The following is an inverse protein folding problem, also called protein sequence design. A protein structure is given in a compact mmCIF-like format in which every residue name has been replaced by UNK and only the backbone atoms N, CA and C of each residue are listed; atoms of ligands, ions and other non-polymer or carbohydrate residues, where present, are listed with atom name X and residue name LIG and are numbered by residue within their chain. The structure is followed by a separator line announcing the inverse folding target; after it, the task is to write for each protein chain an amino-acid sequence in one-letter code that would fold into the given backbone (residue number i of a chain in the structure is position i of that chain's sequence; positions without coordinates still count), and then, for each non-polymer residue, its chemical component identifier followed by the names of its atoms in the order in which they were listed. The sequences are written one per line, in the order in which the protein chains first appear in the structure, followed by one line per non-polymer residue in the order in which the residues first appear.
data_IF_139850184020
#
_entry.id   IF_139850184020
#
_cell.length_a   1.000
_cell.length_b   1.000
_cell.length_c   1.000
_cell.angle_alpha   90.00
_cell.angle_beta   90.00
_cell.angle_gamma   90.00
#
_symmetry.space_group_name_H-M   'P 1'
#
loop_
_entity.id
_entity.type
_entity.pdbx_description
1 polymer ?
#
# COMPACT_ATOMS: atom_id res chain seq x y z
N UNK A 1 19.76 -61.39 42.77
CA UNK A 1 19.88 -60.23 41.36
C UNK A 1 19.06 -59.32 40.77
N UNK A 2 19.52 -58.07 41.93
CA UNK A 2 18.95 -56.82 42.09
C UNK A 2 19.19 -56.00 40.56
N UNK A 3 18.46 -55.47 39.78
CA UNK A 3 18.12 -54.80 39.00
C UNK A 3 18.60 -53.09 38.98
N UNK A 4 19.37 -52.60 38.81
CA UNK A 4 19.46 -51.00 38.96
C UNK A 4 18.76 -50.35 37.95
N UNK A 5 17.31 -50.62 37.69
CA UNK A 5 16.65 -49.77 36.61
C UNK A 5 16.09 -48.38 37.41
N UNK A 6 16.63 -47.34 38.47
CA UNK A 6 16.80 -46.04 38.43
C UNK A 6 17.52 -45.36 37.95
N UNK A 7 18.82 -45.40 37.21
CA UNK A 7 19.59 -45.12 36.87
C UNK A 7 19.01 -44.62 35.44
N UNK A 8 18.61 -45.62 34.58
CA UNK A 8 18.35 -45.74 32.67
C UNK A 8 17.14 -44.88 33.18
N UNK A 9 16.71 -44.94 33.83
CA UNK A 9 15.14 -44.13 34.64
C UNK A 9 15.03 -42.72 34.36
N UNK A 10 16.33 -42.26 35.34
CA UNK A 10 16.43 -40.70 35.14
C UNK A 10 17.31 -40.29 34.40
N UNK A 11 17.94 -41.43 33.41
CA UNK A 11 18.55 -40.58 32.08
C UNK A 11 17.83 -40.26 31.40
N UNK A 12 16.73 -41.29 31.02
CA UNK A 12 15.57 -41.05 30.25
C UNK A 12 14.99 -39.62 30.03
N UNK A 13 14.39 -39.71 31.95
CA UNK A 13 13.54 -38.55 32.41
C UNK A 13 14.39 -37.11 31.40
N UNK A 14 15.84 -37.00 31.76
CA UNK A 14 16.65 -35.61 31.63
C UNK A 14 16.25 -35.63 30.39
N UNK A 15 16.51 -36.42 29.57
CA UNK A 15 16.32 -36.10 27.73
C UNK A 15 14.95 -36.18 27.51
N UNK A 16 13.43 -35.93 27.79
CA UNK A 16 12.61 -35.35 27.51
C UNK A 16 12.69 -34.29 27.80
N UNK A 17 12.87 -34.07 29.43
CA UNK A 17 12.62 -32.09 29.94
C UNK A 17 13.80 -31.58 28.90
N UNK A 18 14.73 -32.09 28.44
CA UNK A 18 15.77 -30.71 27.70
C UNK A 18 14.77 -30.84 26.38
N UNK A 19 13.77 -31.72 25.71
CA UNK A 19 13.70 -31.11 24.48
C UNK A 19 12.17 -30.55 24.43
N UNK A 20 11.71 -30.22 25.58
CA UNK A 20 10.31 -29.43 26.11
C UNK A 20 10.99 -27.11 26.37
N UNK A 21 11.11 -26.90 26.15
CA UNK A 21 10.83 -25.55 26.05
C UNK A 21 10.65 -24.83 24.61
N UNK A 22 9.89 -25.85 23.77
CA UNK A 22 9.02 -24.72 22.61
C UNK A 22 8.33 -24.05 23.68
N UNK A 23 8.50 -22.78 23.57
CA UNK A 23 7.61 -21.72 24.06
C UNK A 23 6.47 -21.29 23.00
N UNK A 24 5.55 -21.78 23.22
CA UNK A 24 4.59 -21.61 22.08
C UNK A 24 4.06 -20.34 22.45
N UNK A 25 4.80 -19.24 22.02
CA UNK A 25 4.67 -17.93 21.73
C UNK A 25 3.20 -18.11 21.00
N UNK A 26 2.07 -18.13 21.55
CA UNK A 26 0.87 -17.91 20.51
C UNK A 26 1.07 -16.68 20.17
N UNK A 27 1.35 -16.55 18.38
CA UNK A 27 1.29 -15.67 17.64
C UNK A 27 -0.23 -15.16 17.21
N UNK A 28 -0.65 -14.15 18.40
CA UNK A 28 -1.24 -13.20 18.32
C UNK A 28 -1.29 -12.62 16.66
N UNK A 29 -1.95 -12.74 15.53
CA UNK A 29 -1.94 -11.88 14.57
C UNK A 29 -2.21 -10.58 14.76
N UNK A 30 -1.54 -9.87 14.95
CA UNK A 30 -1.48 -8.68 14.99
C UNK A 30 -2.86 -7.63 14.21
N UNK A 31 -3.25 -6.82 14.23
CA UNK A 31 -4.83 -5.95 13.34
C UNK A 31 -4.66 -4.91 13.20
N UNK A 32 -4.59 -4.41 12.29
CA UNK A 32 -5.10 -2.79 12.12
C UNK A 32 -5.88 -2.13 11.19
N UNK A 33 -7.40 -1.54 11.68
CA UNK A 33 -8.03 -1.18 11.36
C UNK A 33 -7.64 0.16 9.89
N UNK A 34 -7.41 0.55 8.58
CA UNK A 34 -7.02 1.26 8.18
C UNK A 34 -8.22 1.43 7.04
N UNK A 35 -8.06 2.85 6.66
CA UNK A 35 -9.55 3.67 6.17
C UNK A 35 -8.74 4.56 5.23
N UNK A 36 -9.09 3.78 3.82
CA UNK A 36 -8.72 4.83 2.44
C UNK A 36 -9.59 5.94 2.28
N UNK A 37 -9.46 7.01 2.06
CA UNK A 37 -10.89 8.02 1.79
C UNK A 37 -9.94 9.22 1.12
N UNK A 38 -10.86 10.13 0.41
CA UNK A 38 -10.40 11.69 0.23
C UNK A 38 -9.92 12.35 1.62
N UNK A 39 -9.04 13.57 1.32
CA UNK A 39 -8.22 14.05 2.29
C UNK A 39 -8.08 15.38 1.74
N UNK A 40 -7.31 16.47 2.23
CA UNK A 40 -7.12 17.75 2.05
C UNK A 40 -5.54 17.95 2.71
N UNK A 41 -4.49 17.98 2.19
CA UNK A 41 -3.65 18.57 2.63
C UNK A 41 -3.22 20.44 2.44
N UNK A 42 -2.59 20.55 3.35
CA UNK A 42 -2.43 22.12 3.82
C UNK A 42 -0.79 22.63 3.71
N UNK A 43 -0.61 23.50 2.38
CA UNK A 43 0.93 23.53 2.61
C UNK A 43 0.88 24.74 2.86
N UNK A 44 2.61 25.14 3.15
CA UNK A 44 2.91 26.13 4.03
C UNK A 44 2.49 26.95 3.20
N UNK A 45 1.99 27.31 2.59
CA UNK A 45 1.87 28.85 1.82
C UNK A 45 0.05 28.97 2.38
N UNK A 46 -0.07 27.83 2.68
CA UNK A 46 -1.61 27.92 3.33
C UNK A 46 -2.38 27.69 2.11
N UNK A 47 -2.18 27.04 0.66
CA UNK A 47 -3.04 26.60 0.22
C UNK A 47 -3.62 25.36 0.14
N UNK A 48 -4.97 25.08 -0.43
CA UNK A 48 -5.52 23.79 0.29
C UNK A 48 -5.55 22.75 -1.28
N UNK A 49 -4.78 21.33 -0.86
CA UNK A 49 -4.22 20.70 -2.15
C UNK A 49 -5.10 19.49 -2.03
N UNK A 50 -6.05 18.94 -2.74
CA UNK A 50 -6.91 17.60 -2.81
C UNK A 50 -6.21 16.24 -2.92
N UNK A 51 -6.02 15.93 -1.69
CA UNK A 51 -5.41 14.53 -1.52
C UNK A 51 -6.60 13.28 -1.18
N UNK A 52 -6.14 11.95 -1.17
CA UNK A 52 -6.31 10.85 -0.67
C UNK A 52 -5.19 10.31 0.73
N UNK A 53 -5.94 10.09 1.49
CA UNK A 53 -5.13 9.23 2.60
C UNK A 53 -5.84 8.30 3.63
N UNK A 54 -5.06 7.90 4.35
CA UNK A 54 -4.93 6.33 5.52
C UNK A 54 -5.76 7.16 6.61
N UNK A 55 -6.40 6.85 7.30
CA UNK A 55 -7.03 7.02 8.38
C UNK A 55 -6.71 5.56 9.48
N UNK A 56 -6.01 6.02 10.52
CA UNK A 56 -6.77 4.80 11.80
C UNK A 56 -8.17 4.54 11.93
N UNK A 57 -8.08 3.47 12.26
CA UNK A 57 -9.47 3.10 12.91
C UNK A 57 -8.70 2.35 14.75
N UNK A 58 -9.89 1.80 15.33
CA UNK A 58 -9.79 1.58 16.87
C UNK A 58 -8.41 1.23 16.99
N UNK A 59 -7.69 1.35 17.95
CA UNK A 59 -6.60 0.90 18.60
C UNK A 59 -6.30 -0.92 18.78
N UNK A 60 -6.23 -1.50 18.36
CA UNK A 60 -5.75 -2.76 18.84
C UNK A 60 -4.79 -3.32 19.17
N UNK A 61 -5.25 -4.19 20.44
CA UNK A 61 -4.13 -4.90 21.33
C UNK A 61 -2.63 -5.50 19.90
N UNK A 62 -2.29 -5.00 20.49
CA UNK A 62 -0.60 -5.39 19.76
C UNK A 62 0.23 -4.34 18.64
N UNK A 63 -1.04 -3.31 17.93
CA UNK A 63 -0.40 -2.80 17.14
C UNK A 63 -0.42 -1.41 17.52
N UNK A 64 0.20 -0.49 16.75
CA UNK A 64 -0.01 0.83 17.23
C UNK A 64 -0.15 2.00 15.80
N UNK A 65 -0.97 2.47 14.99
CA UNK A 65 -1.77 3.62 14.27
C UNK A 65 -1.76 4.90 14.17
N UNK A 66 -1.20 5.73 13.92
CA UNK A 66 -1.25 6.94 13.84
C UNK A 66 -0.74 7.87 12.95
N UNK A 67 -1.30 9.24 12.82
CA UNK A 67 -0.98 10.17 12.14
C UNK A 67 0.65 10.04 12.11
N UNK A 68 1.48 10.48 11.04
CA UNK A 68 2.76 10.69 11.25
C UNK A 68 3.01 12.05 11.32
N UNK A 69 2.25 13.08 10.97
CA UNK A 69 2.09 14.29 11.76
C UNK A 69 1.47 14.59 12.99
N UNK A 70 1.72 14.63 14.18
CA UNK A 70 0.62 14.22 15.41
C UNK A 70 -0.01 15.48 15.53
N UNK A 71 0.86 16.83 15.04
CA UNK A 71 0.30 18.35 15.05
C UNK A 71 -0.78 18.41 13.62
N UNK A 72 -1.19 17.57 12.95
CA UNK A 72 -1.81 17.51 11.75
C UNK A 72 -3.22 17.73 11.93
N UNK A 73 -4.22 18.60 12.16
CA UNK A 73 -5.92 19.04 12.42
C UNK A 73 -6.56 17.42 11.78
N UNK A 74 -7.78 17.75 12.40
CA UNK A 74 -8.79 16.62 12.30
C UNK A 74 -8.71 16.83 10.85
N UNK A 75 -9.19 15.92 9.90
CA UNK A 75 -9.81 16.05 8.57
C UNK A 75 -8.57 17.00 7.73
N UNK A 76 -7.43 16.96 8.35
CA UNK A 76 -5.99 17.67 7.08
C UNK A 76 -5.26 16.20 6.88
N UNK A 77 -4.60 16.04 5.74
CA UNK A 77 -3.48 14.84 5.20
C UNK A 77 -2.51 14.43 5.92
N UNK A 78 -2.61 13.97 6.54
CA UNK A 78 -1.02 13.17 7.22
C UNK A 78 -0.94 11.95 6.66
N UNK A 79 0.34 11.04 6.18
CA UNK A 79 0.78 10.06 6.10
C UNK A 79 0.52 8.96 7.52
N UNK A 80 0.32 7.87 7.48
CA UNK A 80 0.08 7.38 8.46
C UNK A 80 1.23 6.66 9.03
N UNK A 81 1.77 5.82 10.32
CA UNK A 81 2.32 5.25 11.07
C UNK A 81 2.10 4.14 11.68
N UNK A 82 2.21 3.02 11.13
CA UNK A 82 1.97 1.65 11.58
C UNK A 82 2.71 0.72 12.45
N UNK A 83 2.85 0.40 13.89
CA UNK A 83 3.76 -0.08 14.33
C UNK A 83 3.69 -1.23 15.17
N UNK A 84 4.35 -2.48 14.65
CA UNK A 84 3.94 -3.71 15.07
C UNK A 84 5.11 -4.59 15.57
N UNK A 85 5.14 -5.57 16.30
CA UNK A 85 6.29 -6.44 16.08
C UNK A 85 6.36 -7.69 14.61
N UNK A 86 7.68 -8.17 14.78
CA UNK A 86 7.93 -9.15 14.24
C UNK A 86 6.77 -9.81 14.10
N UNK A 87 6.41 -10.98 12.72
CA UNK A 87 5.44 -11.85 13.10
C UNK A 87 4.26 -11.73 11.64
N UNK A 88 3.23 -11.88 12.29
CA UNK A 88 1.67 -12.03 11.44
C UNK A 88 1.01 -10.52 11.40
N UNK A 89 0.33 -9.93 10.15
CA UNK A 89 -0.05 -8.69 10.63
C UNK A 89 -1.41 -8.57 9.45
N UNK A 90 -2.57 -8.26 9.88
CA UNK A 90 -3.70 -8.61 9.15
C UNK A 90 -4.24 -6.86 9.00
N UNK A 91 -3.66 -6.54 8.23
CA UNK A 91 -4.60 -5.09 8.22
C UNK A 91 -6.17 -5.23 7.25
N UNK A 92 -7.78 -5.05 7.98
CA UNK A 92 -8.61 -4.37 7.67
C UNK A 92 -8.90 -2.97 6.88
N UNK A 93 -8.92 -3.36 5.47
CA UNK A 93 -8.58 -2.11 4.91
C UNK A 93 -9.69 -1.89 4.25
N UNK A 94 -10.81 -0.08 4.41
CA UNK A 94 -11.95 -0.05 4.45
C UNK A 94 -11.41 1.11 3.30
N UNK A 95 -12.39 0.71 1.94
CA UNK A 95 -12.26 2.00 0.71
C UNK A 95 -13.53 2.65 0.93
N UNK A 96 -13.33 4.23 1.18
CA UNK A 96 -13.99 4.90 1.11
C UNK A 96 -13.86 6.18 0.34
N UNK A 97 -13.26 6.00 -0.98
CA UNK A 97 -12.95 6.82 -2.28
C UNK A 97 -14.28 6.68 -3.07
N UNK A 98 -15.00 8.11 -2.58
CA UNK A 98 -16.14 8.09 -3.25
C UNK A 98 -16.21 9.77 -3.84
N UNK A 99 -16.88 9.92 -4.52
CA UNK A 99 -16.66 10.89 -5.42
C UNK A 99 -18.01 11.69 -6.27
N UNK A 100 -18.68 12.05 -5.55
CA UNK A 100 -20.41 11.90 -6.11
C UNK A 100 -20.90 10.25 -6.89
N UNK A 101 -20.96 10.84 -7.94
CA UNK A 101 -21.63 9.32 -8.21
C UNK A 101 -20.52 8.22 -8.72
N UNK A 102 -19.39 8.74 -8.68
CA UNK A 102 -18.10 7.99 -8.44
C UNK A 102 -17.48 7.47 -7.66
N UNK A 103 -16.97 6.23 -7.87
CA UNK A 103 -16.03 5.82 -6.70
C UNK A 103 -14.79 4.77 -7.30
N UNK A 104 -13.71 5.13 -6.69
CA UNK A 104 -12.38 4.44 -7.09
C UNK A 104 -12.04 3.13 -6.48
N UNK A 105 -11.37 2.45 -6.72
CA UNK A 105 -10.90 0.95 -6.05
C UNK A 105 -9.84 1.53 -5.32
N UNK A 106 -9.17 0.62 -4.18
CA UNK A 106 -7.78 0.66 -4.31
C UNK A 106 -7.66 -0.57 -3.17
N UNK A 107 -5.70 -0.76 -3.27
CA UNK A 107 -5.40 -1.54 -2.45
C UNK A 107 -4.31 -1.40 -1.33
N UNK A 108 -3.76 -2.35 -1.37
CA UNK A 108 -2.66 -2.08 0.03
C UNK A 108 -1.37 -3.05 -0.66
N UNK A 109 0.06 -2.57 -0.63
CA UNK A 109 1.13 -3.34 -0.55
C UNK A 109 2.26 -2.43 0.43
N UNK A 110 2.69 -3.65 0.88
CA UNK A 110 3.97 -3.52 1.85
C UNK A 110 5.28 -3.42 1.29
N UNK A 111 5.63 -2.49 0.96
CA UNK A 111 6.70 -2.95 -0.33
C UNK A 111 8.04 -3.33 0.32
N UNK A 112 8.51 -4.31 -0.41
CA UNK A 112 9.75 -5.53 0.25
C UNK A 112 8.86 -6.68 1.02
N UNK A 113 7.31 -6.64 1.46
CA UNK A 113 6.62 -7.75 2.13
C UNK A 113 5.86 -8.64 1.26
N UNK A 114 5.98 -10.30 1.36
CA UNK A 114 4.56 -10.73 0.06
C UNK A 114 3.64 -10.54 0.95
N UNK A 115 2.24 -10.29 0.80
CA UNK A 115 1.24 -10.33 1.34
C UNK A 115 0.17 -9.36 0.53
N UNK A 116 -1.09 -9.32 1.17
CA UNK A 116 -2.13 -8.90 0.80
C UNK A 116 -2.80 -8.88 -0.65
N UNK A 117 -2.47 -10.26 -1.11
CA UNK A 117 -2.39 -10.42 -2.54
C UNK A 117 -1.79 -10.25 -3.72
N UNK A 118 -0.26 -9.49 -3.29
CA UNK A 118 0.29 -9.27 -4.00
C UNK A 118 0.87 -10.49 -4.81
N UNK A 119 1.05 -10.16 -6.36
CA UNK A 119 1.57 -10.94 -7.13
C UNK A 119 0.32 -12.39 -7.78
N UNK A 120 -1.25 -12.18 -6.55
CA UNK A 120 -1.41 -13.70 -6.76
C UNK A 120 -3.25 -13.03 -6.94
N UNK A 121 -3.73 -11.68 -6.82
CA UNK A 121 -5.21 -11.32 -7.07
C UNK A 121 -4.71 -10.06 -7.77
N UNK A 122 -3.95 -9.62 -8.93
CA UNK A 122 -3.47 -9.06 -9.24
C UNK A 122 -5.01 -8.36 -10.40
N UNK A 123 -5.42 -7.50 -10.71
CA UNK A 123 -6.24 -7.30 -11.61
C UNK A 123 -5.58 -6.15 -12.59
N UNK A 124 -5.73 -6.33 -13.67
CA UNK A 124 -5.57 -6.38 -15.43
C UNK A 124 -6.82 -5.38 -15.57
N UNK A 125 -6.40 -4.29 -16.38
CA UNK A 125 -7.34 -3.65 -17.57
C UNK A 125 -7.29 -3.77 -18.58
N UNK A 126 -7.66 -3.85 -19.94
CA UNK A 126 -7.89 -3.76 -21.47
C UNK A 126 -6.87 -3.12 -21.63
N UNK A 127 -5.47 -3.56 -22.67
CA UNK A 127 -5.06 -2.65 -23.62
C UNK A 127 -5.51 -1.82 -24.31
N UNK A 128 -5.65 -0.50 -24.54
CA UNK A 128 -5.56 0.41 -25.54
C UNK A 128 -6.19 -0.01 -26.49
N UNK A 129 -7.16 0.16 -26.97
CA UNK A 129 -7.84 0.20 -28.45
C UNK A 129 -7.06 0.94 -29.13
N UNK A 130 -6.56 0.35 -30.36
CA UNK A 130 -6.25 0.65 -31.30
C UNK A 130 -6.95 0.49 -32.87
N UNK A 131 -8.12 0.30 -33.10
CA UNK A 131 -9.23 0.62 -34.09
C UNK A 131 -8.93 1.73 -34.96
N UNK A 132 -8.86 2.99 -33.73
CA UNK A 132 -8.76 3.90 -34.39
C UNK A 132 -7.24 4.26 -34.58
N UNK A 133 -6.09 3.83 -34.42
CA UNK A 133 -5.13 4.67 -35.00
C UNK A 133 -4.87 4.90 -36.47
N UNK A 134 -4.05 5.56 -36.55
CA UNK A 134 -3.49 6.08 -37.80
C UNK A 134 -2.66 4.58 -38.29
N UNK A 135 -3.25 4.28 -39.72
CA UNK A 135 -2.66 3.15 -40.37
C UNK A 135 -1.46 3.87 -41.29
N UNK A 136 -1.06 4.82 -41.33
CA UNK A 136 0.26 5.61 -42.02
C UNK A 136 0.70 6.21 -41.27
N UNK A 137 2.00 5.83 -41.38
CA UNK A 137 3.37 6.16 -40.25
C UNK A 137 4.03 7.00 -40.79
N UNK A 138 4.39 7.77 -41.91
CA UNK A 138 5.25 7.98 -42.74
C UNK A 138 4.25 8.51 -44.59
N UNK A 139 3.21 9.28 -44.49
CA UNK A 139 2.51 9.79 -45.00
C UNK A 139 3.41 10.27 -46.60
N UNK A 140 4.10 10.93 -46.31
CA UNK A 140 4.75 11.88 -47.21
C UNK A 140 6.02 10.88 -48.34
N UNK A 141 6.13 9.40 -47.52
CA UNK A 141 6.53 8.49 -48.30
C UNK A 141 6.29 7.61 -49.01
N UNK A 142 5.11 7.06 -47.99
CA UNK A 142 3.71 5.81 -48.79
C UNK A 142 2.59 6.62 -47.99
N UNK A 143 1.93 6.56 -48.43
CA UNK A 143 0.46 7.13 -48.17
C UNK A 143 -0.61 5.84 -48.14
N UNK A 144 0.05 4.58 -48.55
CA UNK A 144 -0.59 3.35 -48.25
C UNK A 144 -0.87 3.14 -47.08
N UNK A 145 -2.17 2.75 -46.81
CA UNK A 145 -2.91 2.56 -44.91
C UNK A 145 -2.07 0.81 -45.19
N UNK A 146 -0.56 1.01 -44.29
CA UNK A 146 -0.03 -0.52 -43.68
C UNK A 146 0.52 -0.75 -42.36
N UNK A 147 0.06 0.63 -41.82
CA UNK A 147 -0.02 0.33 -40.22
C UNK A 147 -0.69 -0.66 -39.74
N UNK A 148 0.27 -1.46 -38.84
CA UNK A 148 -0.58 -1.89 -38.03
C UNK A 148 0.05 -2.06 -36.74
N UNK A 149 -0.82 -1.58 -35.73
CA UNK A 149 -0.69 -1.24 -34.62
C UNK A 149 -0.15 -2.84 -33.70
N UNK A 150 1.40 -3.23 -32.75
CA UNK A 150 1.28 -3.95 -32.31
C UNK A 150 0.05 -4.21 -31.26
N UNK A 151 -0.01 -5.30 -30.99
CA UNK A 151 -1.10 -6.12 -30.30
C UNK A 151 -0.71 -5.81 -28.87
N UNK A 152 -1.37 -4.58 -28.31
CA UNK A 152 -0.55 -4.68 -26.54
C UNK A 152 -1.53 -5.37 -26.01
N UNK A 153 -0.56 -6.05 -24.90
CA UNK A 153 -1.40 -7.07 -23.80
C UNK A 153 -2.25 -6.25 -22.13
N UNK A 154 -2.70 -6.87 -21.51
CA UNK A 154 -3.52 -6.39 -20.97
C UNK A 154 -2.22 -5.58 -20.26
N UNK A 155 -3.16 -4.38 -19.41
CA UNK A 155 -2.28 -3.54 -18.37
C UNK A 155 -2.49 -3.68 -17.30
N UNK A 156 -1.39 -3.92 -16.41
CA UNK A 156 -1.93 -3.63 -14.26
C UNK A 156 -2.69 -2.52 -13.94
N UNK A 157 -3.66 -2.85 -13.36
CA UNK A 157 -4.49 -1.97 -12.99
C UNK A 157 -4.29 -1.99 -11.37
N UNK A 158 -3.96 -3.17 -10.64
CA UNK A 158 -3.74 -3.61 -9.24
C UNK A 158 -2.44 -4.51 -9.33
N UNK A 159 -1.88 -4.66 -8.47
CA UNK A 159 -0.41 -5.23 -7.77
C UNK A 159 -0.82 -6.39 -6.84
N UNK A 160 -1.99 -5.78 -6.29
CA UNK A 160 -2.51 -6.53 -4.85
C UNK A 160 -4.01 -7.05 -4.80
N UNK A 161 -4.52 -6.98 -3.94
CA UNK A 161 -6.22 -7.25 -3.60
C UNK A 161 -6.53 -6.17 -3.60
N UNK A 162 -7.44 -5.55 -4.70
CA UNK A 162 -8.14 -4.54 -5.03
C UNK A 162 -9.71 -4.54 -4.58
N UNK A 163 -9.63 -3.30 -3.90
CA UNK A 163 -11.31 -3.22 -2.92
C UNK A 163 -11.75 -2.23 -3.43
N UNK A 164 -13.25 -2.43 -3.66
CA UNK A 164 -14.64 -1.73 -4.07
C UNK A 164 -14.42 -0.60 -2.94
N UNK A 165 -15.05 0.66 -3.77
CA UNK A 165 -15.09 1.60 -2.47
C UNK A 165 -16.48 1.19 -1.45
N UNK A 166 -16.92 1.40 -0.42
CA UNK A 166 -17.61 1.20 0.17
C UNK A 166 -17.43 -0.32 1.08
N UNK A 167 -16.16 -1.52 0.49
CA UNK A 167 -16.18 -2.22 0.86
C UNK A 167 -15.27 -2.42 1.98
N UNK A 168 -15.06 -3.42 2.86
CA UNK A 168 -13.76 -4.04 4.23
C UNK A 168 -13.40 -4.85 3.23
N UNK A 169 -12.10 -5.29 3.24
CA UNK A 169 -11.48 -6.24 3.40
C UNK A 169 -10.34 -6.99 3.82
N UNK A 170 -10.11 -7.72 4.78
CA UNK A 170 -8.99 -8.36 5.21
C UNK A 170 -7.65 -8.67 4.50
N UNK A 171 -6.61 -8.15 4.61
CA UNK A 171 -5.34 -8.09 3.84
C UNK A 171 -4.23 -8.78 5.29
N UNK A 172 -3.48 -10.06 4.38
CA UNK A 172 -2.81 -10.71 5.22
C UNK A 172 -1.57 -10.35 5.12
N UNK A 173 -0.45 -10.52 6.04
CA UNK A 173 0.80 -10.69 6.04
C UNK A 173 1.41 -11.70 6.93
N UNK A 174 2.07 -12.97 6.34
CA UNK A 174 2.17 -14.27 7.66
C UNK A 174 3.53 -13.92 8.17
N UNK A 175 4.17 -13.16 7.83
CA UNK A 175 5.69 -13.25 8.07
C UNK A 175 6.65 -12.21 8.02
N UNK A 176 6.04 -10.70 8.99
CA UNK A 176 6.73 -9.71 8.24
C UNK A 176 8.19 -9.63 8.86
N UNK A 177 8.35 -9.12 7.80
CA UNK A 177 10.76 -9.12 8.20
C UNK A 177 11.11 -7.68 9.15
N UNK A 178 11.29 -7.48 10.46
CA UNK A 178 12.12 -6.62 11.36
C UNK A 178 12.46 -5.29 10.19
N UNK A 179 12.22 -3.79 10.16
CA UNK A 179 12.21 -3.10 9.25
C UNK A 179 11.49 -2.20 8.87
N UNK A 180 11.86 -0.69 8.43
CA UNK A 180 11.24 0.02 7.96
C UNK A 180 10.76 0.23 6.81
N UNK A 181 9.12 -0.16 6.26
CA UNK A 181 8.54 -0.20 5.00
C UNK A 181 7.84 1.28 4.55
N UNK A 182 7.73 1.30 3.07
CA UNK A 182 6.73 2.03 2.66
C UNK A 182 5.29 0.92 2.62
N UNK A 183 4.27 1.94 2.91
CA UNK A 183 2.88 1.25 2.43
C UNK A 183 2.41 2.27 1.59
N UNK A 184 1.87 1.73 -0.02
CA UNK A 184 1.16 2.41 -0.93
C UNK A 184 -0.05 1.66 -1.36
N UNK A 185 -1.02 1.97 -1.87
CA UNK A 185 -1.89 1.39 -3.12
C UNK A 185 -0.53 1.08 -4.23
N UNK A 186 -1.07 -0.73 -4.12
CA UNK A 186 -1.08 -1.16 -5.35
C UNK A 186 -1.97 -1.07 -6.88
N UNK A 187 -3.20 -0.27 -6.57
CA UNK A 187 -4.15 0.27 -7.44
C UNK A 187 -3.59 1.71 -8.05
N UNK A 188 -3.80 1.56 -9.59
CA UNK A 188 -3.45 2.96 -9.83
C UNK A 188 -2.09 3.66 -9.89
N UNK A 189 -0.97 3.54 -9.21
CA UNK A 189 0.21 3.48 -8.50
C UNK A 189 0.60 4.77 -9.56
N UNK A 190 0.52 5.07 -10.26
CA UNK A 190 1.22 6.83 -10.48
C UNK A 190 -0.03 7.83 -10.22
N UNK A 191 -1.63 7.03 -9.86
CA UNK A 191 -2.18 7.80 -9.58
C UNK A 191 -2.44 8.03 -7.95
N UNK A 192 -2.31 7.06 -7.23
CA UNK A 192 -2.82 6.52 -5.89
C UNK A 192 -2.04 7.18 -5.05
N UNK A 193 -0.73 7.02 -5.25
CA UNK A 193 0.77 7.19 -4.55
C UNK A 193 0.63 8.53 -4.82
N UNK A 194 1.00 9.23 -5.67
CA UNK A 194 0.98 10.77 -5.99
C UNK A 194 -0.31 11.57 -5.13
N UNK A 195 -1.50 10.36 -5.34
CA UNK A 195 -2.60 11.07 -4.02
C UNK A 195 -2.50 11.66 -2.88
N UNK A 196 -1.34 10.68 -2.00
CA UNK A 196 -1.86 10.32 -0.92
C UNK A 196 -1.57 9.22 -0.11
N UNK A 197 -1.76 8.43 -0.95
CA UNK A 197 -2.08 6.64 -0.19
C UNK A 197 -0.68 5.93 -0.15
N UNK A 198 -0.34 6.60 0.90
CA UNK A 198 1.10 6.19 0.94
C UNK A 198 1.37 6.29 2.80
N UNK A 199 2.31 5.75 3.45
CA UNK A 199 2.21 5.54 4.87
C UNK A 199 3.71 4.94 5.48
N UNK A 200 3.90 4.63 6.73
CA UNK A 200 4.82 3.78 6.76
C UNK A 200 4.74 2.86 7.83
N UNK A 201 4.96 1.65 7.69
CA UNK A 201 4.82 0.24 8.59
C UNK A 201 6.49 0.26 9.22
N UNK A 202 6.56 0.47 10.53
CA UNK A 202 7.68 -0.09 11.19
C UNK A 202 7.33 -1.45 12.21
N UNK A 203 8.29 -2.59 11.67
CA UNK A 203 7.99 -3.71 12.36
C UNK A 203 9.14 -4.15 13.13
N UNK A 204 9.12 -3.75 14.52
CA UNK A 204 9.71 -3.61 15.61
C UNK A 204 9.35 -3.75 16.79
N UNK A 205 10.13 -4.38 18.08
CA UNK A 205 9.43 -4.25 18.93
C UNK A 205 10.03 -2.77 19.99
N UNK A 206 8.76 -2.24 19.57
CA UNK A 206 8.69 -0.55 21.06
C UNK A 206 9.27 -0.75 21.83
N UNK A 207 10.07 0.63 22.30
CA UNK A 207 10.47 0.48 23.81
C UNK A 207 9.31 0.83 24.93
N UNK A 208 9.35 0.21 26.11
CA UNK A 208 8.19 0.34 27.23
C UNK A 208 9.13 0.68 28.08
N UNK A 209 8.66 1.50 28.84
CA UNK A 209 9.25 2.66 30.19
C UNK A 209 10.96 2.26 29.91
N UNK A 210 11.24 1.31 31.05
CA UNK A 210 13.33 1.76 31.24
C UNK A 210 13.56 0.51 30.19
N UNK A 211 12.34 -0.22 29.47
CA UNK A 211 13.19 -1.06 28.66
C UNK A 211 13.25 -0.63 27.40
N UNK A 212 14.31 -1.26 26.89
CA UNK A 212 15.24 -1.10 25.53
C UNK A 212 13.94 -1.59 24.23
N UNK A 213 13.69 -0.74 23.20
CA UNK A 213 13.00 -1.45 21.91
C UNK A 213 14.08 -1.87 21.14
N UNK A 214 13.88 -3.15 20.26
CA UNK A 214 14.62 -4.35 19.28
C UNK A 214 14.15 -3.57 18.02
N UNK A 215 15.05 -3.20 17.51
CA UNK A 215 14.79 -2.98 15.93
C UNK A 215 14.91 -4.19 15.16
N UNK A 216 16.09 -4.59 15.21
CA UNK A 216 16.15 -5.92 14.93
C UNK A 216 16.84 -7.12 15.68
N UNK A 217 16.10 -7.86 16.06
CA UNK A 217 16.07 -9.28 16.65
C UNK A 217 17.69 -9.67 16.46
N UNK A 218 18.22 -10.52 17.45
CA UNK A 218 19.34 -11.63 16.98
C UNK A 218 19.17 -12.22 16.40
N UNK A 219 20.34 -12.69 15.59
CA UNK A 219 20.35 -13.78 14.43
C UNK A 219 21.86 -14.44 14.78
N UNK A 220 21.95 -15.63 15.11
CA UNK A 220 23.47 -16.18 15.84
C UNK A 220 23.98 -15.59 16.38
N UNK A 221 24.93 -15.25 15.85
CA UNK A 221 26.03 -14.58 16.75
C UNK A 221 25.74 -13.75 16.93
N UNK A 222 25.05 -12.57 16.24
CA UNK A 222 24.48 -11.18 15.56
C UNK A 222 23.70 -11.08 16.77
N UNK A 223 24.38 -9.75 17.88
CA UNK A 223 23.41 -9.21 18.95
C UNK A 223 22.21 -8.78 18.68
N UNK A 224 21.26 -8.42 19.20
CA UNK A 224 20.03 -7.23 18.85
C UNK A 224 20.15 -6.09 18.74
N UNK A 225 19.81 -5.29 17.80
CA UNK A 225 20.12 -3.75 17.90
C UNK A 225 18.74 -3.02 18.59
N UNK A 226 19.50 -2.66 19.43
CA UNK A 226 18.56 -1.89 20.73
C UNK A 226 18.18 -0.46 20.49
N UNK A 227 17.22 0.30 20.97
CA UNK A 227 17.25 1.82 20.96
C UNK A 227 16.36 1.96 21.82
N UNK A 228 16.59 3.42 22.59
CA UNK A 228 15.49 3.93 23.61
C UNK A 228 14.83 5.10 22.78
N UNK A 229 14.62 5.54 21.88
CA UNK A 229 13.73 6.48 21.09
C UNK A 229 14.03 6.05 19.62
N UNK A 230 13.04 6.49 18.59
CA UNK A 230 12.79 6.43 17.24
C UNK A 230 12.24 7.80 16.84
N UNK A 231 12.88 8.49 15.46
CA UNK A 231 11.75 9.26 14.92
C UNK A 231 11.00 8.71 13.90
N UNK A 232 9.95 8.45 13.23
CA UNK A 232 10.01 8.14 11.96
C UNK A 232 9.78 9.77 11.06
N UNK A 233 10.68 9.48 9.80
CA UNK A 233 10.60 10.49 9.13
C UNK A 233 10.17 9.74 7.28
N UNK A 234 9.18 10.89 6.75
CA UNK A 234 8.87 9.90 5.39
C UNK A 234 8.94 11.42 5.12
N UNK A 235 9.50 11.01 3.82
CA UNK A 235 9.82 12.21 2.07
C UNK A 235 8.86 11.59 0.65
N UNK A 236 8.19 12.75 0.49
CA UNK A 236 6.93 12.80 -0.13
C UNK A 236 7.18 13.90 -1.23
N UNK A 237 6.61 13.72 -2.12
CA UNK A 237 6.09 15.22 -2.85
C UNK A 237 4.65 15.38 -2.89
N UNK A 238 4.15 16.57 -3.54
CA UNK A 238 2.90 16.84 -3.62
C UNK A 238 2.78 17.55 -5.01
N UNK A 239 2.49 17.35 -5.85
CA UNK A 239 2.16 18.34 -7.08
C UNK A 239 1.08 19.01 -7.32
N UNK A 240 0.78 20.36 -6.77
CA UNK A 240 -1.19 20.55 -6.66
C UNK A 240 -1.49 20.77 -7.93
N UNK A 241 -0.62 20.47 -9.12
CA UNK A 241 -1.20 20.73 -10.41
C UNK A 241 -2.06 19.62 -10.57
N UNK A 242 -1.13 18.63 -10.82
CA UNK A 242 -1.33 17.02 -10.95
C UNK A 242 -2.43 16.60 -9.58
N UNK A 243 -2.53 17.03 -8.62
CA UNK A 243 -3.65 16.17 -7.53
C UNK A 243 -5.21 17.45 -7.80
N UNK A 244 -4.74 18.11 -8.38
CA UNK A 244 -6.21 18.74 -8.68
C UNK A 244 -6.55 18.40 -10.12
N UNK A 245 -6.30 18.28 -10.77
CA UNK A 245 -6.68 17.47 -12.31
C UNK A 245 -6.99 16.43 -11.93
N UNK A 246 -6.94 15.31 -11.04
CA UNK A 246 -7.14 13.87 -10.71
C UNK A 246 -8.28 14.40 -9.89
N UNK A 247 -8.76 15.09 -9.18
CA UNK A 247 -9.49 15.36 -7.95
C UNK A 247 -11.14 15.83 -9.11
N UNK A 248 -10.90 16.65 -10.00
CA UNK A 248 -11.60 17.28 -10.96
C UNK A 248 -12.04 15.96 -12.12
N UNK A 249 -11.09 15.25 -12.38
CA UNK A 249 -11.48 14.09 -13.15
C UNK A 249 -12.24 13.02 -12.26
N UNK A 250 -11.92 12.61 -11.12
CA UNK A 250 -12.70 11.59 -10.28
C UNK A 250 -13.75 12.21 -10.12
N UNK A 251 -14.39 13.92 -9.88
CA UNK A 251 -15.70 14.31 -9.63
C UNK A 251 -16.37 14.46 -11.04
N UNK A 252 -16.09 14.36 -12.14
CA UNK A 252 -16.39 14.71 -13.54
C UNK A 252 -17.44 13.34 -13.93
N UNK A 253 -18.39 13.98 -14.37
CA UNK A 253 -19.59 12.70 -14.40
C UNK A 253 -19.61 11.20 -15.66
N UNK A 254 -19.46 10.49 -15.21
CA UNK A 254 -18.99 8.84 -16.39
C UNK A 254 -17.85 9.26 -16.24
N UNK A 255 -17.05 9.30 -15.32
CA UNK A 255 -15.57 8.80 -15.26
C UNK A 255 -15.18 7.17 -14.86
N UNK A 256 -14.41 6.86 -15.36
CA UNK A 256 -13.55 5.43 -15.45
C UNK A 256 -12.32 5.43 -15.19
N UNK A 257 -12.02 5.09 -14.62
CA UNK A 257 -10.36 4.56 -14.18
C UNK A 257 -9.74 4.24 -14.96
N UNK A 258 -10.27 3.33 -16.09
CA UNK A 258 -10.09 2.80 -17.14
C UNK A 258 -9.38 3.51 -18.40
N UNK A 259 -10.01 4.35 -18.25
CA UNK A 259 -10.59 5.58 -19.63
C UNK A 259 -8.83 5.76 -19.81
N UNK A 260 -8.39 5.73 -21.51
CA UNK A 260 -7.26 6.24 -22.06
C UNK A 260 -6.65 7.76 -21.65
N UNK A 261 -7.96 8.23 -21.05
CA UNK A 261 -8.16 10.13 -21.21
C UNK A 261 -8.72 10.09 -20.24
N UNK A 262 -8.94 11.84 -19.43
CA UNK A 262 -9.63 12.33 -18.50
C UNK A 262 -11.43 12.50 -19.27
N UNK A 263 -11.83 12.05 -19.81
CA UNK A 263 -13.31 12.20 -20.91
C UNK A 263 -13.67 13.90 -20.84
N UNK A 264 -12.49 14.80 -20.51
CA UNK A 264 -12.94 16.56 -20.35
C UNK A 264 -12.87 16.69 -21.60
N UNK A 265 -13.89 17.55 -22.49
CA UNK A 265 -13.39 18.47 -23.38
C UNK A 265 -12.32 19.62 -23.59
N UNK A 266 -11.52 19.44 -24.49
CA UNK A 266 -10.37 19.88 -25.19
C UNK A 266 -9.46 19.72 -24.24
N UNK A 267 -9.20 18.34 -23.44
CA UNK A 267 -7.95 18.38 -22.67
C UNK A 267 -7.37 16.82 -23.74
N UNK A 268 -6.49 16.53 -23.40
CA UNK A 268 -5.07 15.73 -23.60
C UNK A 268 -5.98 14.43 -23.63
N UNK A 269 -6.04 13.45 -24.83
CA UNK A 269 -6.64 12.70 -25.51
C UNK A 269 -7.97 12.43 -26.01
N UNK A 270 -8.49 13.60 -25.60
CA UNK A 270 -10.04 13.85 -26.26
C UNK A 270 -10.13 13.75 -27.40
N UNK A 271 -10.92 12.27 -27.51
CA UNK A 271 -11.13 12.15 -29.41
C UNK A 271 -11.58 13.59 -30.12
N UNK A 272 -12.55 14.08 -29.98
CA UNK A 272 -12.67 15.55 -30.78
C UNK A 272 -12.11 16.89 -30.50
N UNK A 273 -10.50 16.46 -30.54
CA UNK A 273 -9.72 18.10 -30.04
C UNK A 273 -9.13 17.54 -31.81
N UNK A 274 -9.24 19.02 -32.45
CA UNK A 274 -8.44 18.55 -33.63
C UNK A 274 -7.15 18.18 -33.69
N UNK A 275 -6.98 17.74 -34.93
CA UNK A 275 -5.93 16.59 -35.32
C UNK A 275 -4.15 17.91 -34.99
N UNK A 276 -3.34 17.65 -34.31
CA UNK A 276 -1.97 18.45 -34.45
C UNK A 276 -2.64 19.70 -33.30
N UNK A 277 -2.99 19.76 -32.53
CA UNK A 277 -3.06 20.60 -31.20
C UNK A 277 -1.93 19.95 -30.56
N UNK A 278 -0.77 20.88 -30.39
CA UNK A 278 0.68 20.77 -29.38
C UNK A 278 -0.67 21.11 -27.83
N UNK A 279 -0.26 20.37 -26.99
CA UNK A 279 -0.23 20.80 -25.69
C UNK A 279 0.58 22.25 -25.40
N UNK A 280 0.16 23.05 -24.65
CA UNK A 280 1.06 24.02 -24.43
C UNK A 280 0.24 23.86 -22.87
#
# INVERSE_FOLDING_TARGET
MRTNNMKAILKGALRVVCILPFAAVAAFGQTVNLTAGPATATLPDGSAVPMWGYSCGAPVAGATCAKLNPAAPAGVWSPVVITVPPGPLTISLTNSLAFGANSVPTSLVIVGQLGGGLGTTATSMPGPDHSGAQPITWPIADPTPTGVPPVQGPRVQSFSTEILAGATTSLTWTALRPGTYLIESGTHPSIQGPMGLYGMLVVTTAPAGTTAGIAYPAVGTAPAVNYNAEVPLLLSEIDPVQNRAVNTAVNTAGFSETAVWSGQPGQCGNPSSAVGIVNT
#
